data_IF_394365902436
#
_entry.id   IF_394365902436
#
_cell.length_a   1.000
_cell.length_b   1.000
_cell.length_c   1.000
_cell.angle_alpha   90.00
_cell.angle_beta   90.00
_cell.angle_gamma   90.00
#
_symmetry.space_group_name_H-M   'P 1'
#
loop_
_entity.id
_entity.type
_entity.pdbx_description
1 polymer ?
#
# COMPACT_ATOMS: atom_id res chain seq x y z
N UNK A 1 -18.11 -27.46 -10.28
CA UNK A 1 -17.60 -27.18 -9.25
C UNK A 1 -15.79 -26.61 -8.70
N UNK A 2 -16.41 -25.89 -8.61
CA UNK A 2 -15.01 -24.73 -8.75
C UNK A 2 -14.98 -24.29 -6.74
N UNK A 3 -14.17 -25.35 -6.57
CA UNK A 3 -13.71 -25.33 -4.85
C UNK A 3 -13.34 -23.86 -4.11
N UNK A 4 -14.63 -23.65 -3.07
CA UNK A 4 -13.98 -22.22 -2.63
C UNK A 4 -12.80 -22.68 -1.99
N UNK A 5 -11.61 -22.10 -2.37
CA UNK A 5 -10.07 -22.33 -1.78
C UNK A 5 -10.56 -21.69 -0.75
N UNK A 6 -10.32 -22.36 0.51
CA UNK A 6 -10.48 -21.29 1.96
C UNK A 6 -9.60 -19.91 2.02
N UNK A 7 -9.94 -19.23 2.79
CA UNK A 7 -9.30 -17.78 2.74
C UNK A 7 -7.73 -18.15 3.37
N UNK A 8 -7.50 -19.39 3.66
CA UNK A 8 -5.21 -19.57 4.21
C UNK A 8 -5.17 -19.94 2.80
N UNK A 9 -5.70 -20.64 2.27
CA UNK A 9 -5.23 -21.13 1.08
C UNK A 9 -4.92 -20.08 -0.03
N UNK A 10 -5.38 -19.09 -0.29
CA UNK A 10 -5.35 -17.61 -1.02
C UNK A 10 -4.26 -17.11 -0.09
N UNK A 11 -4.61 -16.33 0.85
CA UNK A 11 -3.11 -15.89 1.87
C UNK A 11 -2.08 -17.08 1.42
N UNK A 12 -2.11 -18.11 1.86
CA UNK A 12 -1.26 -18.98 1.69
C UNK A 12 0.09 -18.68 0.15
N UNK A 13 -0.81 -18.83 -1.07
CA UNK A 13 -0.60 -18.99 -2.33
C UNK A 13 0.09 -17.18 -2.81
N UNK A 14 -0.88 -16.41 -2.09
CA UNK A 14 -0.42 -14.74 -2.37
C UNK A 14 0.83 -14.92 -1.74
N UNK A 15 0.99 -15.02 -0.18
CA UNK A 15 2.74 -15.19 0.04
C UNK A 15 3.27 -15.91 -0.56
N UNK A 16 3.54 -17.25 -1.11
CA UNK A 16 4.32 -17.78 -1.88
C UNK A 16 4.65 -17.30 -3.20
N UNK A 17 3.39 -15.92 -4.55
CA UNK A 17 3.71 -15.24 -5.24
C UNK A 17 4.22 -14.36 -4.95
N UNK A 18 3.98 -13.29 -4.20
CA UNK A 18 5.00 -12.16 -3.24
C UNK A 18 6.36 -12.70 -2.98
N UNK A 19 6.29 -13.41 -2.75
CA UNK A 19 8.20 -14.26 -2.29
C UNK A 19 8.81 -13.99 -3.79
N UNK A 20 8.32 -14.28 -4.89
CA UNK A 20 8.94 -14.13 -6.24
C UNK A 20 10.10 -13.27 -6.49
N UNK A 21 11.02 -14.39 -6.82
CA UNK A 21 12.23 -13.78 -6.86
C UNK A 21 12.70 -12.64 -8.02
N UNK A 22 11.83 -12.04 -8.41
CA UNK A 22 12.07 -10.69 -9.94
C UNK A 22 13.13 -9.72 -8.83
N UNK A 23 14.27 -9.88 -9.37
CA UNK A 23 15.54 -9.29 -9.45
C UNK A 23 15.08 -7.82 -9.02
N UNK A 24 14.41 -6.96 -8.04
CA UNK A 24 14.19 -5.61 -7.88
C UNK A 24 15.54 -4.87 -7.73
N UNK A 25 16.26 -3.99 -8.49
CA UNK A 25 17.08 -3.14 -8.60
C UNK A 25 16.90 -1.73 -7.63
N UNK A 26 16.82 -2.16 -6.28
CA UNK A 26 16.99 -1.10 -5.33
C UNK A 26 18.05 -0.01 -5.26
N UNK A 27 18.38 0.18 -6.49
CA UNK A 27 19.95 1.06 -6.54
C UNK A 27 19.59 2.59 -6.12
N UNK A 28 19.80 2.89 -5.16
CA UNK A 28 19.88 4.54 -5.29
C UNK A 28 20.29 5.23 -5.86
N UNK A 29 19.75 6.60 -6.31
CA UNK A 29 20.04 7.27 -7.06
C UNK A 29 19.72 9.28 -6.38
N UNK A 30 20.57 10.11 -6.84
CA UNK A 30 20.82 11.04 -6.94
C UNK A 30 19.68 11.96 -7.56
N UNK A 31 18.64 12.52 -6.64
CA UNK A 31 17.57 13.45 -7.59
C UNK A 31 17.31 14.66 -6.60
N UNK A 32 17.84 15.81 -7.29
CA UNK A 32 17.24 17.18 -6.63
C UNK A 32 18.15 17.50 -4.73
N UNK A 33 19.51 16.59 -4.94
CA UNK A 33 20.01 16.41 -3.31
C UNK A 33 19.81 15.87 -2.95
N UNK A 34 18.60 14.37 -3.02
CA UNK A 34 18.35 13.55 -2.02
C UNK A 34 18.83 12.09 -2.84
N UNK A 35 18.63 11.64 -1.99
CA UNK A 35 18.36 9.75 -2.28
C UNK A 35 17.46 9.63 -2.42
N UNK A 36 16.89 8.92 -3.75
CA UNK A 36 15.25 8.52 -4.56
C UNK A 36 15.79 6.86 -4.76
N UNK A 37 14.61 6.34 -4.22
CA UNK A 37 14.94 4.80 -5.36
C UNK A 37 13.76 4.71 -6.50
N UNK A 38 14.21 4.08 -7.46
CA UNK A 38 12.93 3.63 -8.46
C UNK A 38 12.06 3.53 -8.09
N UNK A 39 10.79 4.26 -8.30
CA UNK A 39 9.61 3.99 -8.18
C UNK A 39 9.22 2.65 -9.39
N UNK A 40 8.53 1.47 -8.28
CA UNK A 40 8.00 0.42 -8.49
C UNK A 40 7.04 -0.08 -8.68
N UNK A 41 6.85 0.19 -10.54
CA UNK A 41 5.27 -0.03 -11.42
C UNK A 41 4.66 -1.02 -12.00
N UNK A 42 5.37 -2.33 -11.36
CA UNK A 42 4.82 -3.37 -12.12
C UNK A 42 3.72 -3.76 -11.11
N UNK A 43 2.96 -4.30 -11.42
CA UNK A 43 1.69 -5.28 -11.15
C UNK A 43 3.15 -6.69 -10.95
N UNK A 44 2.89 -7.17 -10.28
CA UNK A 44 4.51 -8.43 -10.10
C UNK A 44 3.92 -9.21 -11.15
N UNK A 45 5.13 -9.48 -11.97
CA UNK A 45 4.44 -10.09 -13.11
C UNK A 45 3.34 -11.71 -12.64
N UNK A 46 3.82 -12.15 -11.81
CA UNK A 46 3.47 -13.19 -10.65
C UNK A 46 1.86 -13.05 -10.72
N UNK A 47 0.75 -11.62 -10.62
CA UNK A 47 -0.25 -11.56 -10.21
C UNK A 47 -0.82 -12.31 -11.78
N UNK A 48 -0.33 -11.75 -12.99
CA UNK A 48 -1.08 -12.08 -14.47
C UNK A 48 -0.85 -13.81 -14.25
N UNK A 49 0.82 -14.22 -14.19
CA UNK A 49 1.06 -15.84 -14.03
C UNK A 49 0.01 -16.26 -12.84
N UNK A 50 -0.63 -15.88 -11.78
CA UNK A 50 -1.01 -16.67 -10.70
C UNK A 50 -2.56 -16.73 -11.57
N UNK A 51 -3.41 -16.12 -12.00
CA UNK A 51 -4.81 -16.05 -12.41
C UNK A 51 -4.62 -17.18 -13.89
N UNK A 52 -3.48 -16.87 -14.67
CA UNK A 52 -3.43 -17.58 -15.09
C UNK A 52 -3.37 -19.39 -14.60
N UNK A 53 -2.26 -19.51 -14.03
CA UNK A 53 -1.72 -20.73 -13.38
C UNK A 53 -3.10 -21.51 -12.54
N UNK A 54 -4.36 -20.49 -12.20
CA UNK A 54 -4.99 -21.00 -11.09
C UNK A 54 -6.41 -21.57 -12.91
N UNK A 55 -5.97 -20.88 -13.65
CA UNK A 55 -6.79 -21.27 -15.18
C UNK A 55 -8.11 -20.48 -14.95
N UNK A 56 -7.96 -19.18 -14.26
CA UNK A 56 -9.24 -18.50 -13.57
C UNK A 56 -9.36 -17.41 -15.18
N UNK A 57 -8.29 -17.65 -15.71
CA UNK A 57 -7.88 -16.06 -16.81
C UNK A 57 -9.02 -16.45 -18.38
N UNK A 58 -8.86 -17.59 -18.36
CA UNK A 58 -9.35 -18.72 -19.69
C UNK A 58 -10.80 -18.36 -20.11
N UNK A 59 -11.66 -18.55 -19.38
CA UNK A 59 -13.42 -18.96 -19.53
C UNK A 59 -14.14 -18.38 -17.63
N UNK A 60 -13.60 -17.75 -17.66
CA UNK A 60 -14.18 -17.35 -15.38
C UNK A 60 -15.23 -16.21 -16.50
N UNK A 61 -16.46 -16.01 -16.41
CA UNK A 61 -17.35 -14.68 -16.17
C UNK A 61 -16.84 -13.99 -15.28
N UNK A 62 -15.85 -12.47 -16.07
CA UNK A 62 -15.13 -11.58 -14.92
C UNK A 62 -16.02 -11.05 -14.23
N UNK A 63 -17.32 -10.40 -14.63
CA UNK A 63 -18.61 -9.85 -14.00
C UNK A 63 -18.73 -10.57 -13.02
N UNK A 64 -18.92 -12.11 -12.92
CA UNK A 64 -19.75 -12.68 -12.01
C UNK A 64 -18.58 -13.04 -10.74
N UNK A 65 -17.24 -13.26 -10.76
CA UNK A 65 -16.13 -12.89 -10.15
C UNK A 65 -15.61 -11.69 -9.68
N UNK A 66 -15.61 -10.75 -9.94
CA UNK A 66 -15.76 -9.33 -9.68
C UNK A 66 -16.36 -8.00 -9.35
N UNK A 67 -17.56 -8.58 -9.88
CA UNK A 67 -18.51 -7.47 -10.12
C UNK A 67 -18.50 -6.20 -11.48
N UNK A 68 -17.44 -6.72 -11.79
CA UNK A 68 -16.99 -5.75 -12.83
C UNK A 68 -16.98 -6.54 -14.34
N UNK A 69 -17.42 -5.58 -15.51
CA UNK A 69 -17.21 -5.88 -16.56
C UNK A 69 -15.70 -5.71 -17.07
N UNK A 70 -15.28 -6.31 -17.91
CA UNK A 70 -13.79 -5.89 -18.89
C UNK A 70 -13.48 -4.46 -19.03
N UNK A 71 -14.74 -3.84 -19.32
CA UNK A 71 -15.08 -2.49 -20.22
C UNK A 71 -15.02 -1.67 -19.09
N UNK A 72 -15.50 -1.55 -17.92
CA UNK A 72 -15.48 -1.07 -16.29
C UNK A 72 -13.67 -1.38 -15.84
N UNK A 73 -13.33 -1.75 -16.01
CA UNK A 73 -12.25 -2.53 -15.41
C UNK A 73 -11.26 -1.66 -16.35
N UNK A 74 -11.16 -1.72 -17.77
CA UNK A 74 -10.53 -0.96 -18.59
C UNK A 74 -10.73 0.64 -18.52
N UNK A 75 -11.75 1.02 -17.92
CA UNK A 75 -12.03 2.44 -17.58
C UNK A 75 -11.49 2.62 -16.00
N UNK A 76 -11.51 2.01 -15.20
CA UNK A 76 -10.95 2.16 -13.78
C UNK A 76 -9.34 2.17 -13.78
N UNK A 77 -8.49 1.24 -14.49
CA UNK A 77 -7.19 1.33 -14.98
C UNK A 77 -6.56 2.36 -15.92
N UNK A 78 -7.65 2.78 -17.17
CA UNK A 78 -7.30 4.39 -17.82
C UNK A 78 -7.48 5.48 -16.23
N UNK A 79 -8.26 5.41 -15.57
CA UNK A 79 -8.32 6.02 -14.40
C UNK A 79 -7.15 6.28 -12.92
N UNK A 80 -6.34 4.98 -12.60
CA UNK A 80 -5.67 5.00 -12.00
C UNK A 80 -3.99 5.25 -13.14
N UNK A 81 -3.66 4.68 -14.06
CA UNK A 81 -2.95 5.42 -15.00
C UNK A 81 -2.64 7.11 -15.48
N UNK A 82 -3.71 7.38 -15.29
CA UNK A 82 -3.70 9.11 -14.89
C UNK A 82 -3.26 9.81 -14.12
N UNK A 83 -3.51 9.42 -12.90
CA UNK A 83 -3.16 9.39 -11.32
C UNK A 83 -1.96 9.13 -11.31
N UNK A 84 -1.16 7.84 -11.74
CA UNK A 84 0.18 7.80 -11.47
C UNK A 84 0.98 9.02 -11.53
N UNK A 85 1.02 9.96 -11.96
CA UNK A 85 1.88 11.04 -12.27
C UNK A 85 1.83 11.96 -10.87
N UNK A 86 0.76 11.88 -9.92
CA UNK A 86 0.55 13.17 -9.05
C UNK A 86 1.90 13.29 -8.01
N UNK A 87 2.27 12.02 -7.59
CA UNK A 87 3.20 12.85 -6.77
C UNK A 87 4.47 11.97 -6.88
N UNK A 88 5.32 12.62 -7.86
CA UNK A 88 6.63 12.39 -8.35
C UNK A 88 7.51 12.16 -6.78
N UNK A 89 8.61 10.89 -7.15
CA UNK A 89 9.69 11.15 -6.39
C UNK A 89 10.81 11.65 -6.05
N UNK A 90 11.38 12.44 -5.55
CA UNK A 90 12.47 13.31 -5.23
C UNK A 90 11.30 14.87 -5.04
N UNK A 91 10.21 15.10 -4.79
CA UNK A 91 9.13 16.08 -4.60
C UNK A 91 8.77 16.11 -3.52
N UNK A 92 8.57 17.18 -2.97
CA UNK A 92 7.38 17.67 -1.67
C UNK A 92 6.40 16.41 -1.63
N UNK A 93 6.09 15.56 -1.10
CA UNK A 93 4.68 14.96 0.03
C UNK A 93 3.59 15.41 0.02
N UNK A 94 2.22 15.47 -1.08
CA UNK A 94 1.23 15.78 -0.44
C UNK A 94 0.71 16.01 0.82
N UNK A 95 0.82 17.15 1.82
CA UNK A 95 0.19 16.92 3.00
C UNK A 95 -0.97 16.48 3.50
N UNK A 96 -1.39 15.72 4.76
CA UNK A 96 -2.97 15.23 4.97
C UNK A 96 -2.65 15.36 5.91
N UNK A 97 -4.18 15.64 6.74
CA UNK A 97 -4.59 15.59 8.07
C UNK A 97 -5.41 14.36 8.03
N UNK A 98 -5.25 13.79 8.95
CA UNK A 98 -6.73 12.53 9.08
C UNK A 98 -6.37 12.03 10.75
N UNK A 99 -7.59 11.79 10.57
CA UNK A 99 -8.01 10.61 12.21
C UNK A 99 -7.68 9.31 11.77
N UNK A 100 -6.82 8.64 13.01
CA UNK A 100 -7.17 7.51 13.76
C UNK A 100 -8.23 6.58 13.72
N UNK A 101 -8.23 5.44 13.86
CA UNK A 101 -8.64 4.79 14.66
C UNK A 101 -8.75 4.76 16.09
N UNK A 102 -7.98 5.26 16.67
CA UNK A 102 -8.10 5.26 17.97
C UNK A 102 -8.21 7.27 18.47
N UNK A 103 -8.84 7.74 17.48
CA UNK A 103 -9.08 9.18 17.56
C UNK A 103 -8.38 10.20 17.75
N UNK A 104 -7.09 9.93 17.56
CA UNK A 104 -6.23 10.82 17.64
C UNK A 104 -5.94 11.27 15.87
N UNK A 105 -5.21 12.23 15.94
CA UNK A 105 -5.02 12.78 13.99
C UNK A 105 -3.72 12.41 14.09
N UNK A 106 -3.47 11.86 12.67
CA UNK A 106 -1.89 12.42 12.03
C UNK A 106 -2.31 12.98 11.18
N UNK A 107 -0.83 13.96 11.04
CA UNK A 107 -0.48 15.13 9.96
C UNK A 107 0.69 15.31 9.49
N UNK A 108 1.15 14.57 8.16
CA UNK A 108 2.18 14.44 7.57
C UNK A 108 3.19 15.50 8.34
N UNK A 109 3.05 16.72 7.88
CA UNK A 109 4.10 17.62 8.36
C UNK A 109 4.66 17.18 9.75
N UNK A 110 3.33 17.31 10.43
CA UNK A 110 4.27 16.78 11.82
C UNK A 110 5.17 15.38 12.03
N UNK A 111 5.35 14.76 10.75
CA UNK A 111 6.62 13.94 10.83
C UNK A 111 7.83 14.47 10.49
N UNK A 112 7.86 15.64 10.23
CA UNK A 112 9.46 16.24 9.98
C UNK A 112 10.44 15.89 10.65
N UNK A 113 11.70 15.57 10.11
CA UNK A 113 12.33 15.03 11.47
C UNK A 113 12.26 13.44 11.53
N UNK A 114 11.92 12.96 11.22
CA UNK A 114 11.34 11.42 10.95
C UNK A 114 10.77 10.38 9.79
N UNK A 115 11.11 9.65 9.33
CA UNK A 115 11.13 9.16 7.25
C UNK A 115 9.36 8.29 8.48
N UNK A 116 8.72 8.75 7.60
CA UNK A 116 6.64 8.05 7.74
C UNK A 116 6.83 7.19 6.31
N UNK A 117 6.40 5.78 6.80
CA UNK A 117 6.19 4.59 5.88
C UNK A 117 4.58 4.33 5.28
N UNK A 118 3.95 4.70 5.09
CA UNK A 118 3.03 4.82 4.86
C UNK A 118 1.60 3.50 3.64
N UNK A 119 1.04 2.73 3.72
CA UNK A 119 0.23 2.20 2.71
C UNK A 119 -1.64 1.92 2.72
N UNK A 120 -1.44 2.46 1.81
CA UNK A 120 -3.48 2.64 1.70
C UNK A 120 -4.02 0.86 1.26
N UNK A 121 -4.69 1.07 1.90
CA UNK A 121 -5.25 -0.19 2.52
C UNK A 121 -6.71 -0.23 2.34
N UNK A 122 -7.29 -1.55 2.47
CA UNK A 122 -8.85 -1.71 3.05
C UNK A 122 -9.42 -3.27 3.30
N UNK A 123 -9.76 -3.39 4.03
CA UNK A 123 -10.28 -5.24 4.61
C UNK A 123 -10.81 -5.83 3.84
N UNK A 124 -11.26 -5.51 2.71
CA UNK A 124 -11.45 -6.61 1.60
C UNK A 124 -10.13 -6.62 0.16
N UNK A 125 -9.06 -5.99 0.67
CA UNK A 125 -7.77 -6.13 -0.32
C UNK A 125 -7.17 -7.24 -0.08
N UNK A 126 -7.04 -8.70 -0.63
CA UNK A 126 -6.57 -9.62 -0.12
C UNK A 126 -5.02 -9.79 -0.45
N UNK A 127 -4.09 -8.59 -1.38
CA UNK A 127 -2.71 -8.16 -1.18
C UNK A 127 -2.43 -7.36 0.63
N UNK A 128 -3.46 -6.74 0.68
CA UNK A 128 -2.92 -6.01 2.10
C UNK A 128 -3.12 -6.97 3.13
N UNK A 129 -4.25 -7.65 2.93
CA UNK A 129 -4.39 -8.87 4.45
C UNK A 129 -3.30 -9.56 4.53
N UNK A 130 -3.04 -10.18 2.72
CA UNK A 130 -1.98 -11.28 3.32
C UNK A 130 -0.49 -10.59 3.71
N UNK A 131 -0.17 -9.37 3.30
CA UNK A 131 1.05 -8.68 4.39
C UNK A 131 0.93 -8.11 5.34
N UNK A 132 -0.16 -8.09 6.02
CA UNK A 132 -0.90 -8.03 7.33
C UNK A 132 0.20 -7.98 8.78
N UNK A 133 0.97 -9.37 8.93
CA UNK A 133 2.03 -9.65 9.77
C UNK A 133 3.15 -9.45 9.52
N UNK A 134 3.56 -9.60 8.16
CA UNK A 134 4.81 -8.88 7.58
C UNK A 134 4.79 -7.05 7.96
N UNK A 135 3.54 -6.03 8.00
CA UNK A 135 3.78 -5.06 8.21
C UNK A 135 3.86 -4.92 9.45
N UNK A 136 3.28 -5.72 10.46
CA UNK A 136 3.46 -6.06 11.92
C UNK A 136 5.05 -6.33 12.08
N UNK A 137 5.70 -7.23 11.44
CA UNK A 137 7.24 -7.20 12.07
C UNK A 137 8.28 -6.13 11.46
N UNK A 138 7.55 -5.32 10.13
CA UNK A 138 8.25 -4.35 9.94
C UNK A 138 7.98 -3.30 10.72
N UNK A 139 6.67 -3.24 11.38
CA UNK A 139 6.44 -1.95 12.33
C UNK A 139 7.05 -2.42 13.22
N UNK A 140 6.92 -3.40 13.95
CA UNK A 140 8.42 -3.85 15.31
C UNK A 140 9.40 -3.56 15.51
N UNK A 141 10.21 -3.91 14.79
CA UNK A 141 11.30 -3.78 13.79
C UNK A 141 11.84 -1.98 13.98
N UNK A 142 10.74 -1.08 13.07
CA UNK A 142 11.66 0.40 12.75
C UNK A 142 10.51 0.94 14.09
N UNK A 143 9.99 0.44 14.79
CA UNK A 143 9.16 1.42 16.42
C UNK A 143 9.70 1.90 16.83
N UNK A 144 10.89 3.19 16.39
CA UNK A 144 11.63 3.88 16.85
C UNK A 144 11.30 5.18 16.63
N UNK A 145 11.31 6.08 17.34
CA UNK A 145 11.25 7.58 17.74
C UNK A 145 11.84 7.97 15.77
N UNK A 146 12.33 7.42 15.16
CA UNK A 146 12.86 7.89 13.86
C UNK A 146 11.77 7.16 12.49
N UNK A 147 11.40 6.21 12.48
CA UNK A 147 10.37 6.03 11.56
C UNK A 147 9.18 5.55 12.12
N UNK A 148 8.64 6.17 11.46
CA UNK A 148 6.90 5.93 11.71
C UNK A 148 6.05 5.37 10.83
N UNK A 149 5.34 4.57 10.96
CA UNK A 149 4.64 3.42 9.98
C UNK A 149 3.52 3.08 10.47
N UNK A 150 2.36 3.48 9.29
CA UNK A 150 1.18 3.49 9.22
C UNK A 150 0.14 3.08 8.42
N UNK A 151 -1.04 2.60 8.27
CA UNK A 151 -1.96 2.21 7.54
C UNK A 151 -3.11 3.60 6.79
N UNK A 152 -2.97 3.86 5.84
CA UNK A 152 -4.20 4.90 5.57
C UNK A 152 -5.64 4.37 4.91
N UNK A 153 -6.54 3.85 5.87
CA UNK A 153 -7.92 3.14 5.41
C UNK A 153 -8.27 3.65 4.40
N UNK A 154 -8.94 3.01 3.20
CA UNK A 154 -9.44 3.90 2.00
C UNK A 154 -10.40 2.77 1.39
N UNK A 155 -10.77 3.25 0.36
CA UNK A 155 -12.37 2.42 0.08
C UNK A 155 -12.19 1.16 -0.11
N UNK A 156 -13.04 -0.09 0.23
CA UNK A 156 -13.51 -1.19 -0.43
C UNK A 156 -13.41 -1.39 -1.79
N UNK A 157 -12.44 -1.87 -2.41
CA UNK A 157 -12.25 -2.70 -3.71
C UNK A 157 -12.83 -3.50 -4.06
N UNK A 158 -13.40 -4.45 -3.38
CA UNK A 158 -13.83 -6.20 -3.23
C UNK A 158 -14.68 -6.00 -2.49
N UNK A 159 -15.61 -5.19 -2.27
CA UNK A 159 -17.08 -5.06 -1.14
C UNK A 159 -17.52 -6.16 -1.84
N UNK A 160 -18.21 -6.58 -0.92
CA UNK A 160 -19.10 -7.87 -0.69
C UNK A 160 -18.96 -8.77 -1.48
N UNK A 161 -17.10 -9.15 -1.50
CA UNK A 161 -16.23 -10.29 -2.29
C UNK A 161 -15.45 -11.67 -1.63
N UNK A 162 -15.16 -12.15 -1.82
CA UNK A 162 -14.22 -13.26 -1.40
C UNK A 162 -14.11 -13.20 0.35
N UNK A 163 -14.97 -13.65 0.54
CA UNK A 163 -15.27 -14.05 1.85
C UNK A 163 -15.80 -12.82 3.25
N UNK A 164 -15.99 -11.81 2.55
CA UNK A 164 -16.75 -10.11 2.93
C UNK A 164 -18.07 -10.03 2.27
N UNK A 165 -19.09 -10.45 2.06
CA UNK A 165 -20.18 -10.76 1.68
C UNK A 165 -20.48 -9.84 2.58
N UNK A 166 -20.49 -9.06 3.55
CA UNK A 166 -21.13 -8.48 4.41
C UNK A 166 -20.71 -6.68 4.55
N UNK A 167 -19.30 -6.67 4.23
CA UNK A 167 -18.49 -5.74 3.62
C UNK A 167 -19.35 -4.88 2.55
N UNK A 168 -19.90 -4.15 2.45
CA UNK A 168 -20.22 -3.25 1.64
C UNK A 168 -19.13 -2.18 1.28
N UNK A 169 -19.57 -1.33 -0.23
CA UNK A 169 -18.70 -0.14 -0.04
C UNK A 169 -19.22 0.84 0.94
N UNK A 170 -18.52 1.49 1.37
CA UNK A 170 -18.79 2.68 2.43
C UNK A 170 -19.15 4.16 1.66
N UNK A 171 -20.33 4.36 1.92
CA UNK A 171 -20.93 5.77 1.35
C UNK A 171 -20.62 7.05 2.47
N UNK A 172 -20.04 7.02 3.16
CA UNK A 172 -19.89 7.91 4.52
C UNK A 172 -18.05 7.44 4.97
N UNK A 173 -17.78 8.58 5.47
CA UNK A 173 -16.31 8.47 6.60
C UNK A 173 -16.57 7.54 7.55
N UNK A 174 -17.70 7.35 8.18
CA UNK A 174 -18.21 7.36 9.56
C UNK A 174 -18.32 5.54 9.47
N UNK A 175 -18.69 5.47 7.73
CA UNK A 175 -18.96 3.77 8.05
C UNK A 175 -16.97 3.32 7.64
N UNK A 176 -16.91 4.31 6.77
CA UNK A 176 -15.19 3.64 6.42
C UNK A 176 -14.45 3.79 7.87
N UNK A 177 -14.22 4.24 8.96
CA UNK A 177 -13.92 4.51 10.15
C UNK A 177 -14.58 3.03 10.85
N UNK A 178 -15.80 2.44 11.00
CA UNK A 178 -16.27 1.52 11.43
C UNK A 178 -15.23 0.24 10.44
N UNK A 179 -15.17 -0.15 9.18
CA UNK A 179 -14.45 -0.61 8.95
C UNK A 179 -12.76 -0.93 9.03
N UNK A 180 -12.68 0.17 9.09
CA UNK A 180 -10.92 0.78 9.35
C UNK A 180 -10.59 0.12 11.04
N UNK A 181 -11.91 0.13 12.02
CA UNK A 181 -11.49 -0.52 12.90
C UNK A 181 -11.13 -2.01 13.21
N UNK A 182 -12.01 -2.61 12.17
CA UNK A 182 -11.61 -3.97 12.12
C UNK A 182 -10.60 -4.34 11.62
N UNK A 183 -10.14 -3.62 10.82
CA UNK A 183 -8.52 -3.80 10.40
C UNK A 183 -7.95 -3.54 11.93
N UNK A 184 -8.07 -2.56 12.63
CA UNK A 184 -7.11 -2.24 13.58
C UNK A 184 -6.90 -3.62 14.58
N UNK A 185 -8.49 -4.42 14.50
CA UNK A 185 -8.24 -5.54 15.28
C UNK A 185 -7.57 -6.88 15.47
N UNK A 186 -6.94 -6.76 14.21
CA UNK A 186 -5.87 -7.61 13.29
C UNK A 186 -4.95 -7.19 13.33
N UNK A 187 -4.09 -6.03 13.22
CA UNK A 187 -3.05 -5.34 12.69
C UNK A 187 -2.51 -4.04 14.54
N UNK A 188 -1.25 -4.71 14.06
CA UNK A 188 -0.87 -3.61 15.76
C UNK A 188 -0.53 -2.30 14.99
N UNK A 189 -0.07 -2.15 13.69
CA UNK A 189 0.12 -1.09 12.76
C UNK A 189 -0.99 0.05 12.83
N UNK A 190 -0.36 1.50 13.27
CA UNK A 190 -1.85 2.13 13.46
C UNK A 190 -2.37 2.62 12.19
N UNK A 191 -3.69 2.33 12.29
CA UNK A 191 -4.70 2.68 11.32
C UNK A 191 -5.67 4.37 10.87
N UNK A 192 -5.23 4.98 10.25
CA UNK A 192 -5.95 6.26 10.16
C UNK A 192 -6.98 6.14 8.70
N UNK A 193 -7.44 6.93 8.58
CA UNK A 193 -9.03 6.74 7.47
C UNK A 193 -8.93 8.10 6.87
N UNK A 194 -9.21 7.83 4.94
CA UNK A 194 -8.90 8.47 4.32
C UNK A 194 -10.84 8.90 3.67
N UNK A 195 -11.05 10.54 4.09
CA UNK A 195 -12.30 10.40 4.08
C UNK A 195 -13.09 10.09 2.74
N UNK A 196 -14.59 9.95 2.83
CA UNK A 196 -14.94 9.48 1.71
C UNK A 196 -14.78 10.04 0.62
N UNK A 197 -14.69 11.07 -0.03
CA UNK A 197 -13.96 12.31 -0.64
C UNK A 197 -12.66 11.50 -1.49
N UNK A 198 -12.05 10.76 -0.71
CA UNK A 198 -10.69 9.98 -1.22
C UNK A 198 -9.27 11.17 -1.58
N UNK A 199 -9.26 11.99 -0.66
CA UNK A 199 -8.40 13.24 -1.32
C UNK A 199 -7.16 12.88 -1.68
N UNK A 200 -6.78 12.36 -0.14
CA UNK A 200 -5.63 11.89 0.58
C UNK A 200 -5.26 10.52 -1.08
N UNK A 201 -5.94 9.44 -0.88
CA UNK A 201 -5.34 8.45 -2.12
C UNK A 201 -5.46 9.40 -3.45
N UNK A 202 -6.25 10.15 -3.59
CA UNK A 202 -6.39 10.85 -5.45
C UNK A 202 -4.95 11.91 -5.27
N UNK A 203 -4.53 12.49 -4.12
CA UNK A 203 -3.04 13.26 -4.46
C UNK A 203 -2.18 12.20 -4.13
N UNK A 204 -2.10 11.04 -3.71
CA UNK A 204 -0.86 9.66 -3.99
C UNK A 204 -0.95 8.86 -5.22
N UNK A 205 -2.11 8.73 -5.99
CA UNK A 205 -2.55 7.98 -6.97
C UNK A 205 -3.30 7.05 -6.49
N UNK A 206 -4.76 6.93 -6.82
CA UNK A 206 -5.27 5.86 -6.73
C UNK A 206 -5.48 4.09 -6.88
N UNK A 207 -4.29 4.11 -5.79
CA UNK A 207 -3.90 2.51 -5.90
C UNK A 207 -4.12 1.82 -4.63
N UNK A 208 -4.98 0.84 -4.74
CA UNK A 208 -5.13 0.69 -3.18
C UNK A 208 -4.54 -0.09 -2.70
N UNK A 209 -3.45 -0.51 -3.09
CA UNK A 209 -2.55 -1.28 -2.32
C UNK A 209 -0.95 -0.84 -2.49
N UNK A 210 -0.94 0.83 -2.78
CA UNK A 210 0.58 1.14 -2.70
C UNK A 210 0.92 1.97 -1.46
N UNK A 211 2.40 1.52 -1.51
CA UNK A 211 3.39 2.43 0.11
C UNK A 211 4.00 3.43 -0.72
N UNK A 212 4.08 4.12 0.36
CA UNK A 212 5.40 5.44 -0.33
C UNK A 212 6.01 5.50 1.42
N UNK A 213 7.60 5.92 1.08
CA UNK A 213 8.39 6.28 2.03
C UNK A 213 8.63 7.85 1.77
N UNK A 214 8.29 8.30 2.71
CA UNK A 214 8.75 10.23 2.66
C UNK A 214 10.04 10.38 3.95
N UNK A 215 10.89 11.32 3.41
CA UNK A 215 12.25 10.92 4.10
C UNK A 215 11.73 12.01 5.34
N UNK A 216 12.97 12.57 6.09
CA UNK A 216 12.77 13.39 7.30
C UNK A 216 12.53 14.80 7.11
N UNK A 217 12.63 15.04 5.61
CA UNK A 217 12.49 16.59 4.95
C UNK A 217 11.12 16.29 4.52
N UNK A 218 10.29 15.58 4.06
CA UNK A 218 9.37 15.51 3.59
C UNK A 218 9.02 15.12 2.16
N UNK A 219 10.07 14.66 1.35
CA UNK A 219 9.69 14.32 0.40
C UNK A 219 10.09 12.98 -0.21
N UNK A 220 9.29 12.96 -0.87
CA UNK A 220 8.46 11.38 -1.09
C UNK A 220 10.09 10.63 -1.83
N UNK A 221 10.26 9.91 -1.28
CA UNK A 221 11.68 9.21 -1.69
C UNK A 221 11.61 7.73 -2.41
N UNK A 222 10.44 7.06 -2.51
CA UNK A 222 10.13 5.75 -2.83
C UNK A 222 8.54 5.46 -2.45
N UNK A 223 8.05 5.44 -3.68
CA UNK A 223 6.76 4.26 -3.91
C UNK A 223 7.03 3.69 -5.14
N UNK A 224 5.72 2.38 -4.30
CA UNK A 224 5.41 0.93 -4.97
C UNK A 224 3.41 1.34 -5.33
N UNK A 225 3.42 0.71 -6.40
CA UNK A 225 2.13 0.88 -6.53
C UNK A 225 1.16 -0.65 -5.90
N UNK A 226 2.41 -1.64 -5.55
CA UNK A 226 1.50 -2.93 -4.91
C UNK A 226 2.98 -3.29 -3.43
N UNK A 227 2.30 -2.58 -2.49
CA UNK A 227 3.49 -2.54 -1.20
C UNK A 227 4.25 -4.03 -1.84
N UNK A 228 4.93 -4.26 -1.54
CA UNK A 228 6.02 -5.68 -1.43
C UNK A 228 7.01 -5.31 -0.27
N UNK A 229 6.63 -5.37 0.93
CA UNK A 229 7.59 -5.45 2.53
C UNK A 229 9.01 -5.73 2.50
N UNK A 230 9.17 -6.58 1.71
CA UNK A 230 10.68 -6.55 1.95
C UNK A 230 11.25 -6.11 0.96
N UNK A 231 10.92 -5.04 -0.04
CA UNK A 231 11.17 -4.11 -0.87
C UNK A 231 11.53 -2.85 -0.31
N UNK A 232 10.51 -2.89 0.48
CA UNK A 232 10.05 -1.27 1.71
C UNK A 232 11.11 -1.89 2.77
N UNK A 233 11.36 -2.78 3.02
CA UNK A 233 12.86 -3.07 4.47
C UNK A 233 14.13 -2.43 3.28
N UNK A 234 14.43 -3.29 2.44
CA UNK A 234 15.30 -2.76 2.04
C UNK A 234 15.89 -1.08 1.36
N UNK A 235 14.44 -0.55 1.18
CA UNK A 235 14.97 0.85 1.00
C UNK A 235 15.23 1.80 2.18
N UNK A 236 14.23 1.24 3.46
CA UNK A 236 14.64 2.10 4.59
C UNK A 236 15.64 1.48 5.02
N UNK A 237 16.02 0.27 4.94
CA UNK A 237 17.68 0.15 5.56
C UNK A 237 18.88 0.82 4.69
N UNK A 238 18.84 0.90 3.25
CA UNK A 238 19.54 1.77 2.65
C UNK A 238 19.37 3.26 3.12
N UNK A 239 18.34 3.86 3.18
CA UNK A 239 17.82 5.34 3.31
C UNK A 239 18.58 5.21 4.66
N UNK A 240 18.24 4.97 5.96
CA UNK A 240 19.18 5.07 7.12
C UNK A 240 20.67 4.76 7.07
N UNK A 241 20.84 3.64 6.04
CA UNK A 241 22.49 3.64 6.28
C UNK A 241 22.95 5.22 5.37
N UNK A 242 22.28 5.31 4.27
CA UNK A 242 23.11 6.66 3.53
C UNK A 242 22.90 8.15 4.54
N UNK A 243 22.62 8.11 5.17
CA UNK A 243 21.84 9.14 5.91
C UNK A 243 23.26 9.12 7.24
N UNK A 244 23.30 7.71 7.91
CA UNK A 244 24.32 8.06 8.81
C UNK A 244 26.05 8.48 7.99
N UNK A 245 25.90 7.79 6.80
CA UNK A 245 27.44 7.97 6.14
C UNK A 245 27.20 9.76 5.87
N UNK A 246 26.10 9.93 5.84
CA UNK A 246 26.11 11.73 5.20
C UNK A 246 26.38 12.49 6.98
N UNK A 247 26.25 11.90 7.95
CA UNK A 247 26.38 12.70 9.44
C UNK A 247 27.88 12.25 9.47
N UNK A 248 28.24 11.75 9.34
CA UNK A 248 29.96 11.24 9.64
C UNK A 248 30.66 11.66 8.70
N UNK A 249 30.01 12.25 7.29
CA UNK A 249 31.13 12.89 6.31
C UNK A 249 30.83 14.73 6.84
N UNK A 250 29.94 15.67 7.57
CA UNK A 250 29.99 16.71 8.06
C UNK A 250 30.46 16.94 9.42
N UNK A 251 30.88 15.86 9.80
CA UNK A 251 31.54 16.11 11.54
C UNK A 251 32.89 15.82 10.96
#
# INVERSE_FOLDING_TARGET
MLGVFGSQEIIYMTRQYMAGDTPWNSTPRQLNGRVVFAEHYSMHPGHYTFTQKLGIATKVDVKKMFGKTPAERKKEFAEYSTIRTQSPVGFLAPDFELETTTGETVRLSDKRGQIAVFMFVAMTCPPARTQVDLWKELHEKYDTKDVQIFFIYSRERHAGERGYRELKETTSTSERMTHARMLSEITAVPVAVDPIDERTLKDYGMVPNAAFIIDREGFLVFKSQWADIRKIDQVLQQLLVSEELNKTNQG
#
